data_IF_920499617695
#
_entry.id   IF_920499617695
#
_cell.length_a   1.000
_cell.length_b   1.000
_cell.length_c   1.000
_cell.angle_alpha   90.00
_cell.angle_beta   90.00
_cell.angle_gamma   90.00
#
_symmetry.space_group_name_H-M   'P 1'
#
loop_
_entity.id
_entity.type
_entity.pdbx_description
1 polymer ?
#
# COMPACT_ATOMS: atom_id res chain seq x y z
N UNK A 1 -19.04 -7.54 18.81
CA UNK A 1 -18.00 -7.81 17.69
C UNK A 1 -18.96 -7.96 16.10
N UNK A 2 -18.30 -8.27 14.90
CA UNK A 2 -18.66 -7.72 13.64
C UNK A 2 -19.16 -9.53 13.42
N UNK A 3 -19.93 -9.87 13.14
CA UNK A 3 -20.13 -11.40 13.03
C UNK A 3 -19.62 -11.81 10.96
N UNK A 4 -19.77 -10.73 10.66
CA UNK A 4 -19.27 -10.95 9.27
C UNK A 4 -18.37 -9.70 8.75
N UNK A 5 -16.79 -10.26 8.14
CA UNK A 5 -16.19 -9.73 8.18
C UNK A 5 -15.79 -9.56 6.36
N UNK A 6 -15.30 -8.52 5.55
CA UNK A 6 -14.85 -8.71 4.61
C UNK A 6 -13.13 -8.71 4.71
N UNK A 7 -12.48 -9.06 4.23
CA UNK A 7 -10.89 -9.00 4.04
C UNK A 7 -10.58 -8.43 2.44
N UNK A 8 -10.02 -7.30 2.45
CA UNK A 8 -9.56 -7.27 0.33
C UNK A 8 -8.32 -7.79 0.11
N UNK A 9 -8.07 -8.77 -0.46
CA UNK A 9 -6.49 -8.95 -0.69
C UNK A 9 -6.44 -10.73 -1.22
N UNK A 10 -5.51 -11.23 -1.63
CA UNK A 10 -5.12 -11.98 -2.08
C UNK A 10 -3.76 -13.22 -1.14
N UNK A 11 -2.69 -11.95 -0.29
CA UNK A 11 -1.49 -12.49 -0.09
C UNK A 11 -1.96 -13.39 1.44
N UNK A 12 0.20 -13.06 1.57
CA UNK A 12 -0.10 -14.29 3.24
C UNK A 12 -0.49 -12.77 4.45
N UNK A 13 -0.82 -12.16 4.06
CA UNK A 13 -0.80 -10.88 5.15
C UNK A 13 -2.53 -11.18 5.34
N UNK A 14 -3.28 -11.00 3.99
CA UNK A 14 -4.89 -11.26 4.12
C UNK A 14 -5.28 -13.01 4.65
N UNK A 15 -4.11 -14.00 4.52
CA UNK A 15 -4.51 -15.20 4.89
C UNK A 15 -4.33 -15.04 6.70
N UNK A 16 -3.21 -14.58 7.28
CA UNK A 16 -2.60 -14.66 8.76
C UNK A 16 -4.13 -13.88 9.42
N UNK A 17 -4.78 -12.69 8.40
CA UNK A 17 -6.14 -12.22 8.82
C UNK A 17 -7.05 -12.96 9.13
N UNK A 18 -7.37 -13.78 7.76
CA UNK A 18 -8.65 -14.59 7.74
C UNK A 18 -8.86 -15.42 8.73
N UNK A 19 -7.43 -16.26 9.03
CA UNK A 19 -6.74 -17.66 9.76
C UNK A 19 -7.31 -16.77 11.07
N UNK A 20 -7.23 -15.62 11.84
CA UNK A 20 -7.29 -15.10 13.27
C UNK A 20 -8.55 -14.74 13.26
N UNK A 21 -9.25 -13.81 12.21
CA UNK A 21 -10.33 -13.52 12.88
C UNK A 21 -11.61 -14.60 12.60
N UNK A 22 -11.35 -15.37 11.96
CA UNK A 22 -12.18 -16.90 11.42
C UNK A 22 -12.11 -17.82 12.64
N UNK A 23 -11.09 -17.57 13.94
CA UNK A 23 -10.53 -18.31 15.08
C UNK A 23 -11.32 -17.75 16.11
N UNK A 24 -11.64 -16.57 16.23
CA UNK A 24 -12.62 -15.84 17.11
C UNK A 24 -14.07 -16.51 17.12
N UNK A 25 -14.55 -16.70 18.10
CA UNK A 25 -16.12 -17.31 18.63
C UNK A 25 -17.20 -16.11 18.23
N UNK A 26 -17.27 -14.93 17.95
CA UNK A 26 -18.06 -13.80 17.50
C UNK A 26 -18.26 -13.96 16.25
N UNK A 27 -17.23 -14.32 15.49
CA UNK A 27 -17.02 -14.59 13.96
C UNK A 27 -18.05 -15.47 13.29
N UNK A 28 -18.75 -15.14 12.52
CA UNK A 28 -19.57 -16.40 11.98
C UNK A 28 -18.70 -16.52 10.55
N UNK A 29 -18.66 -15.59 9.71
CA UNK A 29 -17.59 -15.71 8.63
C UNK A 29 -17.09 -14.57 8.25
N UNK A 30 -16.00 -15.66 7.55
CA UNK A 30 -15.23 -14.04 6.74
C UNK A 30 -15.29 -14.11 5.39
N UNK A 31 -15.44 -13.26 4.46
CA UNK A 31 -15.23 -13.21 3.18
C UNK A 31 -13.90 -12.71 2.91
N UNK A 32 -13.43 -13.39 1.80
CA UNK A 32 -12.11 -12.56 1.31
C UNK A 32 -12.34 -12.26 0.17
N UNK A 33 -11.92 -11.27 -0.98
CA UNK A 33 -11.94 -10.82 -2.28
C UNK A 33 -10.52 -10.53 -2.84
N UNK A 34 -10.30 -10.85 -3.65
CA UNK A 34 -10.23 -12.07 -4.35
C UNK A 34 -9.99 -13.21 -3.52
N UNK A 35 -8.99 -13.26 -2.27
CA UNK A 35 -8.61 -14.33 -1.76
C UNK A 35 -7.14 -15.39 -2.60
N UNK A 36 -7.74 -16.66 -1.98
CA UNK A 36 -6.05 -17.57 -2.95
C UNK A 36 -6.85 -18.74 -1.99
N UNK A 37 -6.18 -19.91 -2.56
CA UNK A 37 -6.47 -21.05 -2.08
C UNK A 37 -6.12 -21.84 -0.77
N UNK A 38 -5.15 -21.36 -0.66
CA UNK A 38 -4.54 -21.17 1.18
C UNK A 38 -5.12 -20.42 1.70
N UNK A 39 -6.60 -19.40 1.53
CA UNK A 39 -7.21 -18.58 2.31
C UNK A 39 -8.40 -19.70 2.20
N UNK A 40 -8.85 -19.99 1.58
CA UNK A 40 -10.02 -20.73 1.77
C UNK A 40 -10.23 -21.89 2.53
N UNK A 41 -8.78 -22.57 2.18
CA UNK A 41 -8.75 -23.38 3.54
C UNK A 41 -9.84 -23.40 5.07
N UNK A 42 -9.23 -21.97 5.05
CA UNK A 42 -9.56 -22.13 6.79
C UNK A 42 -10.96 -22.20 7.08
N UNK A 43 -11.52 -22.67 8.24
CA UNK A 43 -12.86 -23.12 9.14
C UNK A 43 -13.46 -21.53 8.61
N UNK A 44 -14.57 -21.35 8.26
CA UNK A 44 -15.62 -20.28 7.81
C UNK A 44 -15.00 -19.28 7.39
N UNK A 45 -14.06 -19.27 6.52
CA UNK A 45 -13.74 -18.47 5.41
C UNK A 45 -15.14 -18.45 3.85
N UNK A 46 -14.66 -17.77 3.25
CA UNK A 46 -15.45 -17.66 1.92
C UNK A 46 -14.65 -16.89 1.05
N UNK A 47 -14.35 -17.34 -0.40
CA UNK A 47 -13.66 -16.65 -1.41
C UNK A 47 -14.28 -15.98 -2.29
N UNK A 48 -13.97 -15.17 -3.00
CA UNK A 48 -14.83 -14.22 -3.88
C UNK A 48 -13.88 -14.03 -5.48
N UNK A 49 -13.42 -15.16 -6.13
CA UNK A 49 -12.15 -15.31 -6.44
C UNK A 49 -12.03 -14.08 -8.29
N UNK A 50 -13.11 -12.97 -8.69
CA UNK A 50 -13.14 -12.67 -9.57
C UNK A 50 -13.26 -11.44 -9.28
N UNK A 51 -13.20 -10.60 -8.37
CA UNK A 51 -12.94 -8.90 -8.15
C UNK A 51 -11.76 -8.76 -7.53
N UNK A 52 -11.67 -7.76 -8.38
CA UNK A 52 -10.16 -7.23 -8.80
C UNK A 52 -10.00 -5.94 -7.05
N UNK A 53 -9.29 -6.29 -5.99
CA UNK A 53 -9.12 -6.03 -4.92
C UNK A 53 -9.03 -4.29 -4.99
N UNK A 54 -9.14 -3.69 -6.75
CA UNK A 54 -8.87 -2.03 -6.40
C UNK A 54 -10.12 -1.91 -6.98
N UNK A 55 -11.20 -2.49 -7.23
CA UNK A 55 -12.28 -2.28 -8.01
C UNK A 55 -13.57 -1.53 -6.76
N UNK A 56 -13.48 -0.02 -5.80
CA UNK A 56 -14.07 0.28 -5.22
C UNK A 56 -15.45 0.34 -5.15
N UNK A 57 -16.12 0.25 -6.18
CA UNK A 57 -17.69 -0.15 -6.59
C UNK A 57 -17.77 -1.35 -6.11
N UNK A 58 -16.95 -2.83 -7.10
CA UNK A 58 -17.72 -3.66 -6.89
C UNK A 58 -17.16 -4.48 -5.78
N UNK A 59 -16.49 -3.72 -4.57
CA UNK A 59 -15.93 -4.02 -3.48
C UNK A 59 -17.08 -3.63 -2.19
N UNK A 60 -17.38 -2.04 -2.82
CA UNK A 60 -18.48 -1.91 -1.91
C UNK A 60 -19.41 -2.82 -2.28
N UNK A 61 -20.52 -3.06 -3.28
CA UNK A 61 -21.52 -4.36 -3.83
C UNK A 61 -21.40 -5.18 -3.10
N UNK A 62 -20.35 -6.06 -3.29
CA UNK A 62 -20.12 -7.14 -2.34
C UNK A 62 -20.32 -7.02 -0.62
N UNK A 63 -19.77 -5.86 -0.35
CA UNK A 63 -19.85 -5.45 1.03
C UNK A 63 -21.42 -5.77 1.60
N UNK A 64 -22.34 -4.90 0.51
CA UNK A 64 -23.38 -5.16 0.72
C UNK A 64 -24.19 -6.44 0.75
N UNK A 65 -23.92 -7.15 -0.40
CA UNK A 65 -24.92 -8.46 -0.99
C UNK A 65 -24.06 -9.63 0.41
N UNK A 66 -23.33 -9.50 1.25
CA UNK A 66 -22.85 -10.23 2.21
C UNK A 66 -23.33 -9.67 3.50
N UNK A 67 -24.03 -8.57 3.84
CA UNK A 67 -23.91 -8.02 5.16
C UNK A 67 -23.05 -7.74 5.52
N UNK A 68 -21.73 -7.55 5.14
CA UNK A 68 -20.74 -7.45 5.73
C UNK A 68 -20.95 -6.24 6.89
N UNK A 69 -20.26 -6.80 8.49
CA UNK A 69 -20.21 -5.72 9.45
C UNK A 69 -19.03 -4.86 9.50
N UNK A 70 -17.75 -4.97 8.82
CA UNK A 70 -16.25 -4.60 9.07
C UNK A 70 -15.76 -4.84 7.76
N UNK A 71 -15.43 -3.86 7.02
CA UNK A 71 -13.72 -4.85 6.03
C UNK A 71 -12.03 -4.39 6.38
N UNK A 72 -11.90 -4.48 6.25
CA UNK A 72 -10.23 -4.89 6.07
C UNK A 72 -9.65 -4.95 4.95
N UNK A 73 -9.06 -3.42 4.73
CA UNK A 73 -8.50 -3.49 3.49
C UNK A 73 -6.79 -3.89 4.01
N UNK A 74 -5.96 -5.27 3.09
CA UNK A 74 -4.92 -5.56 2.77
C UNK A 74 -3.85 -5.01 1.82
N UNK A 75 -4.25 -5.10 0.75
CA UNK A 75 -3.54 -4.46 -0.25
C UNK A 75 -2.75 -2.74 -0.40
N UNK A 76 -2.02 -2.36 0.01
CA UNK A 76 -1.70 -1.00 -0.38
C UNK A 76 -2.35 -0.51 -1.82
N UNK A 77 -2.10 -1.01 -2.78
CA UNK A 77 -2.71 -0.94 -3.70
C UNK A 77 -4.75 -0.46 -3.79
N UNK A 78 -4.98 -1.11 -3.21
CA UNK A 78 -6.47 -1.04 -3.27
C UNK A 78 -6.91 0.29 -2.18
N UNK A 79 -5.88 0.74 -1.10
CA UNK A 79 -6.13 1.82 0.00
C UNK A 79 -5.64 3.09 -1.21
N UNK A 80 -4.68 2.35 -2.34
CA UNK A 80 -4.20 4.05 -3.45
C UNK A 80 -5.26 4.37 -4.38
N UNK A 81 -6.21 3.10 -4.21
CA UNK A 81 -7.71 3.34 -5.67
C UNK A 81 -8.44 3.78 -5.03
N UNK A 82 -8.82 4.17 -3.10
CA UNK A 82 -10.03 4.63 -2.74
C UNK A 82 -10.99 3.77 -2.50
N UNK A 83 -10.57 2.81 -2.70
CA UNK A 83 -11.72 0.97 -1.74
C UNK A 83 -12.08 1.85 -0.63
N UNK A 84 -11.22 2.16 0.28
CA UNK A 84 -11.86 2.92 1.30
C UNK A 84 -12.62 3.59 1.54
N UNK A 85 -12.72 4.38 0.60
CA UNK A 85 -13.51 5.61 0.21
C UNK A 85 -15.24 4.68 -0.04
N UNK A 86 -15.18 3.81 -0.66
CA UNK A 86 -16.21 3.58 -1.52
C UNK A 86 -17.14 2.59 -1.09
N UNK A 87 -16.13 1.78 0.08
CA UNK A 87 -16.94 1.33 1.51
C UNK A 87 -17.24 2.27 2.39
N UNK A 88 -16.30 3.27 2.92
CA UNK A 88 -17.33 4.53 3.81
C UNK A 88 -18.86 5.07 3.23
N UNK A 89 -18.59 5.73 1.39
CA UNK A 89 -19.79 6.11 1.39
C UNK A 89 -21.22 4.80 1.11
N UNK A 90 -20.60 3.56 0.73
CA UNK A 90 -21.84 2.55 1.28
C UNK A 90 -22.11 2.27 2.83
N UNK A 91 -21.34 2.81 3.43
CA UNK A 91 -22.25 2.95 5.14
C UNK A 91 -21.36 1.95 6.00
N UNK A 92 -20.43 1.37 5.43
CA UNK A 92 -19.80 -0.09 5.90
C UNK A 92 -18.36 0.18 6.39
N UNK A 93 -18.49 0.35 7.73
CA UNK A 93 -17.38 -0.06 8.48
C UNK A 93 -16.03 -0.35 8.02
N UNK A 94 -15.04 0.29 8.14
CA UNK A 94 -14.09 0.26 7.27
C UNK A 94 -12.73 0.50 8.10
N UNK A 95 -11.58 -0.67 8.11
CA UNK A 95 -10.28 -0.83 8.48
C UNK A 95 -9.08 -0.67 7.73
N UNK A 96 -8.98 0.83 7.83
CA UNK A 96 -8.00 1.08 6.44
C UNK A 96 -7.92 2.97 5.81
N UNK A 97 -6.94 3.45 5.62
CA UNK A 97 -6.97 4.89 5.52
C UNK A 97 -7.90 4.83 3.90
N UNK A 98 -8.81 6.23 3.85
CA UNK A 98 -8.96 6.63 3.21
C UNK A 98 -7.89 7.30 1.57
N UNK A 99 -7.82 7.19 0.60
CA UNK A 99 -6.55 7.36 -0.85
C UNK A 99 -6.25 8.49 -0.25
N UNK A 100 -6.30 9.39 0.16
CA UNK A 100 -5.85 11.02 0.19
C UNK A 100 -5.08 10.67 1.91
N UNK A 101 -5.23 9.79 2.96
CA UNK A 101 -4.76 9.59 3.97
C UNK A 101 -3.63 8.57 3.48
N UNK A 102 -3.86 7.47 2.12
CA UNK A 102 -2.88 6.51 2.02
C UNK A 102 -1.85 6.89 1.40
N UNK A 103 -1.52 8.18 0.96
CA UNK A 103 -0.32 8.87 0.04
C UNK A 103 0.76 8.95 1.07
N UNK A 104 0.24 8.64 2.17
CA UNK A 104 1.43 8.40 3.08
C UNK A 104 2.50 7.66 3.02
N UNK A 105 1.42 6.43 2.51
CA UNK A 105 2.67 5.30 2.28
C UNK A 105 3.00 5.45 0.21
N UNK A 106 2.06 5.50 -0.27
CA UNK A 106 1.86 5.46 -1.87
C UNK A 106 2.75 6.70 -2.42
N UNK A 107 3.09 7.71 -1.44
CA UNK A 107 4.58 8.69 -2.10
C UNK A 107 4.97 9.24 -1.14
N UNK A 108 6.29 8.64 -1.11
CA UNK A 108 7.51 8.97 -0.20
C UNK A 108 8.04 10.60 -0.49
N UNK A 109 7.56 11.33 -1.48
CA UNK A 109 7.56 12.59 -1.67
C UNK A 109 6.88 13.39 -0.67
N UNK A 110 5.23 12.85 -0.75
CA UNK A 110 3.96 13.04 0.79
C UNK A 110 4.41 12.66 1.83
N UNK A 111 5.23 11.59 2.44
CA UNK A 111 5.31 11.12 3.42
C UNK A 111 7.11 11.73 3.95
N UNK A 112 7.62 12.56 3.54
CA UNK A 112 8.77 13.30 3.49
C UNK A 112 7.86 14.96 3.94
N UNK A 113 7.10 15.57 3.12
CA UNK A 113 6.13 16.64 3.25
C UNK A 113 5.54 16.83 4.81
N UNK A 114 5.20 15.68 4.72
CA UNK A 114 4.06 15.58 6.35
C UNK A 114 5.18 15.48 7.32
N UNK A 115 6.29 14.62 7.12
CA UNK A 115 7.22 14.14 8.49
C UNK A 115 7.78 15.70 8.64
N UNK A 116 8.49 16.06 7.53
CA UNK A 116 9.36 17.85 7.68
C UNK A 116 8.05 18.73 8.36
N UNK A 117 6.91 18.89 8.09
CA UNK A 117 6.20 19.80 8.55
C UNK A 117 5.82 19.49 10.51
N UNK A 118 5.86 18.15 10.56
CA UNK A 118 5.54 17.20 11.49
C UNK A 118 6.51 17.57 12.77
N UNK A 119 8.03 17.86 11.95
CA UNK A 119 8.92 18.04 12.63
C UNK A 119 9.62 16.58 13.02
N UNK A 120 9.25 15.56 12.32
CA UNK A 120 9.59 14.32 12.79
C UNK A 120 10.84 13.81 12.46
N UNK A 121 11.92 13.13 12.92
CA UNK A 121 13.31 12.98 12.56
C UNK A 121 13.42 12.10 11.13
N UNK A 122 13.65 12.59 10.17
CA UNK A 122 14.29 11.65 8.72
C UNK A 122 15.55 11.93 8.35
N UNK A 123 15.38 10.90 7.75
CA UNK A 123 17.25 11.35 6.55
C UNK A 123 16.85 12.32 5.42
N UNK A 124 18.17 13.08 5.74
CA UNK A 124 18.03 14.17 4.75
C UNK A 124 17.56 13.56 3.44
N UNK A 125 17.53 14.41 2.51
CA UNK A 125 16.77 14.17 0.93
C UNK A 125 15.60 15.23 0.84
N UNK A 126 15.57 15.11 -0.77
CA UNK A 126 14.51 15.91 -1.45
C UNK A 126 14.16 15.19 -2.62
N UNK A 127 12.62 15.35 -3.08
CA UNK A 127 12.35 14.81 -4.06
C UNK A 127 12.06 16.11 -5.40
N UNK A 128 12.26 15.05 -6.65
CA UNK A 128 12.65 15.76 -7.20
C UNK A 128 11.58 14.94 -8.69
N UNK A 129 11.10 15.81 -9.97
CA UNK A 129 10.97 15.40 -10.92
C UNK A 129 11.70 15.59 -12.41
N UNK A 130 13.17 16.13 -12.09
CA UNK A 130 14.01 16.13 -13.03
C UNK A 130 15.35 15.42 -13.12
N UNK A 131 15.53 14.72 -14.23
CA UNK A 131 16.88 14.31 -13.90
C UNK A 131 18.20 14.72 -13.23
N UNK A 132 18.23 16.20 -13.93
CA UNK A 132 19.91 16.73 -13.78
C UNK A 132 19.76 17.36 -12.16
N UNK A 133 18.37 18.26 -11.66
CA UNK A 133 18.40 18.18 -10.24
C UNK A 133 18.61 17.34 -9.60
N UNK A 134 17.97 16.28 -9.42
CA UNK A 134 18.29 14.88 -8.55
C UNK A 134 19.66 14.03 -8.70
N UNK A 135 20.32 14.02 -9.77
CA UNK A 135 21.71 13.87 -9.97
C UNK A 135 22.44 14.97 -9.57
N UNK A 136 22.37 16.47 -9.59
CA UNK A 136 23.20 17.67 -8.72
C UNK A 136 23.10 17.02 -7.14
N UNK A 137 21.47 16.65 -6.64
CA UNK A 137 21.63 16.58 -5.56
C UNK A 137 22.39 15.29 -4.73
N UNK A 138 22.56 14.16 -5.59
CA UNK A 138 23.20 12.86 -5.51
C UNK A 138 24.64 13.15 -5.46
N UNK A 139 25.26 13.90 -5.96
CA UNK A 139 26.57 14.64 -5.97
C UNK A 139 26.98 14.95 -5.27
N UNK A 140 26.27 16.02 -4.51
CA UNK A 140 26.33 16.67 -2.76
C UNK A 140 26.05 15.95 -2.08
N UNK A 141 25.31 15.19 -1.49
CA UNK A 141 25.11 13.91 -0.49
C UNK A 141 26.69 13.38 -0.75
N UNK A 142 26.78 12.79 -1.75
CA UNK A 142 28.10 11.83 -1.77
C UNK A 142 29.35 12.43 -1.51
N UNK A 143 29.58 13.89 -1.36
CA UNK A 143 30.86 14.30 -1.55
C UNK A 143 31.51 14.14 -0.60
N UNK A 144 31.36 13.72 0.82
CA UNK A 144 32.28 13.40 1.49
C UNK A 144 32.56 12.00 1.85
N UNK A 145 32.30 11.16 0.58
CA UNK A 145 32.32 9.71 0.46
C UNK A 145 31.22 8.92 1.37
N UNK A 146 30.27 9.46 1.05
CA UNK A 146 29.00 8.85 1.85
C UNK A 146 28.35 8.21 0.66
N UNK A 147 27.16 6.79 0.75
CA UNK A 147 26.27 6.33 -0.10
C UNK A 147 25.13 7.44 0.11
N UNK A 148 24.44 7.29 -1.04
CA UNK A 148 22.70 7.61 -1.33
C UNK A 148 22.02 6.81 -1.24
N UNK A 149 20.56 7.13 -1.26
CA UNK A 149 19.57 6.25 -1.12
C UNK A 149 18.74 6.89 -2.27
N UNK A 150 18.69 6.12 -3.38
CA UNK A 150 17.60 6.37 -4.33
C UNK A 150 16.28 5.98 -3.92
N UNK A 151 15.18 6.67 -4.41
CA UNK A 151 14.03 6.35 -4.10
C UNK A 151 12.92 6.95 -5.18
N UNK A 152 12.29 5.69 -6.01
CA UNK A 152 10.94 6.29 -6.95
C UNK A 152 9.78 6.66 -6.29
N UNK A 153 9.24 7.84 -6.30
CA UNK A 153 8.04 8.02 -5.64
C UNK A 153 6.70 7.05 -6.04
N UNK A 154 5.76 6.65 -5.75
CA UNK A 154 4.42 5.60 -6.26
C UNK A 154 4.81 4.79 -5.25
N UNK A 155 4.15 3.71 -5.79
CA UNK A 155 4.32 2.30 -5.54
C UNK A 155 4.97 1.70 -6.72
N UNK A 156 6.10 0.98 -6.30
CA UNK A 156 6.92 0.62 -7.10
C UNK A 156 7.10 -0.94 -6.77
N UNK A 157 6.03 -1.67 -6.40
CA UNK A 157 6.06 -2.94 -6.22
C UNK A 157 7.47 -3.32 -4.75
N UNK A 158 7.75 -2.71 -4.38
CA UNK A 158 8.84 -3.17 -3.50
C UNK A 158 10.36 -3.27 -3.98
N UNK A 159 10.49 -2.47 -5.02
CA UNK A 159 11.87 -2.41 -6.21
C UNK A 159 12.08 -1.04 -6.51
N UNK A 160 11.35 0.28 -5.57
CA UNK A 160 11.70 1.47 -6.05
C UNK A 160 12.92 2.17 -4.97
N UNK A 161 13.61 1.63 -4.71
CA UNK A 161 14.53 1.84 -3.32
C UNK A 161 16.23 1.23 -3.83
N UNK A 162 17.00 1.97 -4.02
CA UNK A 162 18.08 1.03 -4.48
C UNK A 162 19.03 2.51 -3.63
N UNK A 163 20.25 1.37 -2.73
CA UNK A 163 21.31 2.02 -1.93
C UNK A 163 22.94 2.10 -2.81
N UNK A 164 22.90 3.50 -3.21
CA UNK A 164 24.09 3.63 -3.97
C UNK A 164 25.47 4.18 -2.78
N UNK A 165 26.43 3.47 -3.00
CA UNK A 165 27.53 3.33 -1.92
C UNK A 165 28.40 4.69 -2.78
N UNK A 166 27.94 5.36 -4.26
CA UNK A 166 29.06 6.49 -4.52
C UNK A 166 27.93 7.40 -5.36
N UNK A 167 28.39 8.18 -5.96
CA UNK A 167 28.16 9.08 -7.27
C UNK A 167 27.54 8.55 -7.97
N UNK A 168 28.26 8.15 -8.85
CA UNK A 168 28.34 7.41 -9.75
C UNK A 168 27.16 6.34 -9.96
N UNK A 169 27.04 5.13 -8.76
CA UNK A 169 25.77 4.22 -8.27
C UNK A 169 24.95 4.77 -8.53
N UNK A 170 24.47 6.73 -7.78
CA UNK A 170 23.89 6.85 -7.58
C UNK A 170 22.96 7.62 -9.50
N UNK A 171 24.00 7.78 -9.79
CA UNK A 171 23.91 8.49 -11.34
C UNK A 171 23.11 7.26 -12.32
N UNK A 172 23.74 6.24 -12.32
CA UNK A 172 22.74 4.63 -12.50
C UNK A 172 21.48 4.46 -12.07
N UNK A 173 21.24 4.77 -11.00
CA UNK A 173 20.18 4.45 -10.22
C UNK A 173 18.80 5.58 -10.59
N UNK A 174 19.42 6.94 -10.81
CA UNK A 174 18.66 7.74 -11.37
C UNK A 174 18.18 7.27 -12.93
N UNK A 175 19.20 7.51 -14.04
CA UNK A 175 19.16 6.77 -15.06
C UNK A 175 17.87 5.66 -15.13
N UNK A 176 18.23 4.49 -14.61
CA UNK A 176 17.33 3.88 -14.51
C UNK A 176 15.35 4.25 -14.27
N UNK A 177 15.48 5.09 -13.33
CA UNK A 177 14.49 5.34 -12.67
C UNK A 177 13.83 6.70 -13.92
N UNK A 178 14.52 7.52 -15.01
CA UNK A 178 13.74 8.33 -15.47
C UNK A 178 13.61 7.82 -16.80
N UNK A 179 14.19 6.76 -17.13
CA UNK A 179 13.88 5.92 -18.18
C UNK A 179 12.89 5.09 -18.73
N UNK A 180 12.52 4.67 -17.28
CA UNK A 180 11.21 4.00 -16.82
C UNK A 180 9.90 4.79 -16.96
N UNK A 181 10.28 6.01 -16.86
CA UNK A 181 8.96 7.36 -16.79
C UNK A 181 8.43 7.31 -18.08
N UNK A 182 9.54 7.42 -19.32
CA UNK A 182 8.91 7.64 -20.09
C UNK A 182 7.67 6.97 -21.54
#
# INVERSE_FOLDING_TARGET
MPTRILIVGSGAREHALAWKLAAEPGVNEVVVAPGSAGIEAEPRVRIVPTIDPRDGPAIAALARSHAIELAVIGPESALATGVADALVAAGVPTFGPTAAAARIETSKAFCREVATAAGVRIARGAAFSLFDPALACAREMAADGRGVVVKADGLAAGKGVTVCDDADAAERALELLFEDDD
#
